data_IF_678973251007
#
_entry.id   IF_678973251007
#
_cell.length_a   1.000
_cell.length_b   1.000
_cell.length_c   1.000
_cell.angle_alpha   90.00
_cell.angle_beta   90.00
_cell.angle_gamma   90.00
#
_symmetry.space_group_name_H-M   'P 1'
#
loop_
_entity.id
_entity.type
_entity.pdbx_description
1 polymer ?
#
# COMPACT_ATOMS: atom_id res chain seq x y z
N UNK A 1 13.51 -0.94 -25.04
CA UNK A 1 12.44 -0.02 -24.64
C UNK A 1 10.82 -0.59 -24.94
N UNK A 2 10.10 -0.66 -23.63
CA UNK A 2 8.66 -0.89 -23.68
C UNK A 2 7.86 0.69 -23.98
N UNK A 3 7.81 0.63 -24.80
CA UNK A 3 6.85 2.03 -24.53
C UNK A 3 5.31 1.68 -24.69
N UNK A 4 4.95 2.05 -23.05
CA UNK A 4 3.71 2.20 -23.00
C UNK A 4 2.80 3.28 -23.38
N UNK A 5 1.27 2.97 -24.19
CA UNK A 5 0.49 4.12 -24.86
C UNK A 5 -0.47 3.83 -23.65
N UNK A 6 -0.83 5.24 -23.07
CA UNK A 6 -2.04 5.89 -22.51
C UNK A 6 -3.16 6.28 -23.76
N UNK A 7 -4.23 6.01 -23.85
CA UNK A 7 -5.31 6.75 -24.55
C UNK A 7 -6.24 7.79 -23.22
N UNK A 8 -6.08 8.61 -24.06
CA UNK A 8 -7.36 9.98 -23.22
C UNK A 8 -7.76 10.29 -23.70
N UNK A 9 -9.28 10.69 -23.52
CA UNK A 9 -10.51 11.44 -24.28
C UNK A 9 -10.49 13.05 -23.95
N UNK A 10 -11.20 13.96 -25.07
CA UNK A 10 -11.58 15.05 -24.27
C UNK A 10 -12.59 15.21 -23.64
N UNK A 11 -13.10 16.22 -22.99
CA UNK A 11 -14.55 16.93 -22.98
C UNK A 11 -15.28 18.03 -24.32
N UNK A 12 -15.97 18.69 -24.28
CA UNK A 12 -16.65 19.23 -25.13
C UNK A 12 -16.28 20.75 -25.03
N UNK A 13 -14.88 21.19 -24.45
CA UNK A 13 -14.06 22.13 -24.02
C UNK A 13 -12.97 22.06 -24.64
N UNK A 14 -12.68 20.60 -25.24
CA UNK A 14 -11.08 20.13 -25.15
C UNK A 14 -9.75 19.84 -24.12
N UNK A 15 -10.96 19.81 -23.28
CA UNK A 15 -9.90 19.63 -22.22
C UNK A 15 -9.65 18.21 -21.73
N UNK A 16 -8.59 17.54 -21.66
CA UNK A 16 -8.19 16.05 -21.05
C UNK A 16 -9.17 15.33 -19.89
N UNK A 17 -10.12 14.41 -20.47
CA UNK A 17 -10.55 14.10 -18.95
C UNK A 17 -10.12 13.47 -17.75
N UNK A 18 -10.04 13.74 -16.72
CA UNK A 18 -9.53 12.92 -15.87
C UNK A 18 -7.85 13.70 -15.52
N UNK A 19 -7.45 14.18 -16.18
CA UNK A 19 -6.07 15.05 -15.75
C UNK A 19 -6.24 15.93 -15.65
N UNK A 20 -5.46 17.09 -14.44
CA UNK A 20 -5.95 18.65 -13.58
C UNK A 20 -5.73 19.43 -15.04
N UNK A 21 -6.66 19.99 -14.98
CA UNK A 21 -6.78 21.38 -15.91
C UNK A 21 -5.40 21.99 -16.30
N UNK A 22 -4.56 21.77 -17.03
CA UNK A 22 -3.16 22.00 -17.25
C UNK A 22 -2.88 23.54 -17.81
N UNK A 23 -2.15 24.68 -17.17
CA UNK A 23 -1.94 26.19 -17.60
C UNK A 23 -1.47 26.53 -18.78
N UNK A 24 -1.72 27.30 -19.54
CA UNK A 24 -1.99 27.76 -21.35
C UNK A 24 -0.35 28.20 -21.07
N UNK A 25 0.13 27.72 -22.50
CA UNK A 25 1.41 28.35 -22.57
C UNK A 25 2.66 27.69 -21.45
N UNK A 26 2.43 26.53 -20.94
CA UNK A 26 3.65 25.94 -20.33
C UNK A 26 3.89 24.61 -20.67
N UNK A 27 5.60 24.66 -20.11
CA UNK A 27 6.02 23.06 -20.46
C UNK A 27 5.87 22.39 -19.22
N UNK A 28 5.10 20.60 -19.62
CA UNK A 28 4.72 20.03 -18.85
C UNK A 28 5.64 18.62 -18.95
N UNK A 29 5.98 18.22 -17.90
CA UNK A 29 6.44 16.75 -17.80
C UNK A 29 5.49 15.38 -17.04
N UNK A 30 4.93 14.79 -17.46
CA UNK A 30 4.30 13.46 -17.05
C UNK A 30 5.29 12.54 -16.77
N UNK A 31 5.38 12.07 -15.63
CA UNK A 31 5.74 10.47 -15.41
C UNK A 31 4.83 9.82 -14.64
N UNK A 32 4.46 8.36 -15.43
CA UNK A 32 3.71 7.79 -14.75
C UNK A 32 3.89 6.54 -14.58
N UNK A 33 4.37 6.04 -12.98
CA UNK A 33 4.48 4.52 -12.63
C UNK A 33 3.55 3.85 -12.77
N UNK A 34 3.76 2.97 -13.30
CA UNK A 34 2.22 1.88 -13.54
C UNK A 34 3.58 0.85 -12.36
N UNK A 35 2.73 0.27 -11.42
CA UNK A 35 2.67 -0.71 -10.65
C UNK A 35 2.49 -2.17 -10.75
N UNK A 36 3.18 -2.97 -11.13
CA UNK A 36 2.46 -4.46 -11.69
C UNK A 36 1.68 -4.57 -10.67
N UNK A 37 0.40 -4.90 -10.47
CA UNK A 37 -0.87 -5.22 -10.13
C UNK A 37 0.02 -6.44 -9.25
N UNK A 38 0.14 -6.54 -7.70
CA UNK A 38 0.42 -7.73 -6.97
C UNK A 38 -0.32 -8.87 -7.29
N UNK A 39 -0.21 -9.71 -8.58
CA UNK A 39 -1.09 -10.91 -8.59
C UNK A 39 -0.81 -11.64 -7.12
N UNK A 40 -2.35 -11.63 -7.01
CA UNK A 40 -2.71 -11.86 -5.59
C UNK A 40 -1.17 -12.86 -4.62
N UNK A 41 -0.77 -11.64 -4.46
CA UNK A 41 0.52 -12.27 -3.36
C UNK A 41 0.15 -13.20 -2.25
N UNK A 42 0.07 -14.34 -2.71
CA UNK A 42 -0.30 -15.34 -1.30
C UNK A 42 -0.02 -14.88 0.15
N UNK A 43 -1.03 -14.30 0.44
CA UNK A 43 -0.28 -14.08 1.93
C UNK A 43 0.75 -14.43 2.25
N UNK A 44 2.13 -14.08 2.68
CA UNK A 44 2.93 -14.94 3.10
C UNK A 44 2.68 -14.82 4.41
N UNK A 45 1.66 -15.90 4.97
CA UNK A 45 1.81 -15.99 6.45
C UNK A 45 3.26 -16.25 7.40
N UNK A 46 3.49 -15.66 8.07
CA UNK A 46 4.76 -15.76 8.89
C UNK A 46 4.36 -16.90 9.70
N UNK A 47 5.45 -18.16 9.15
CA UNK A 47 5.28 -19.42 10.09
C UNK A 47 6.28 -19.53 11.37
N UNK A 48 6.05 -19.46 12.61
CA UNK A 48 6.91 -19.83 13.32
C UNK A 48 8.14 -21.40 13.19
N UNK A 49 9.55 -20.46 13.92
CA UNK A 49 10.18 -21.35 13.75
C UNK A 49 9.92 -22.63 13.92
N UNK A 50 10.81 -23.90 12.93
CA UNK A 50 10.47 -24.80 13.08
C UNK A 50 10.46 -26.26 15.14
N UNK A 51 11.50 -25.13 15.74
CA UNK A 51 11.59 -25.32 16.91
C UNK A 51 10.39 -24.95 17.85
N UNK A 52 9.86 -23.66 17.86
CA UNK A 52 8.56 -23.19 18.03
C UNK A 52 7.55 -23.53 17.67
N UNK A 53 6.93 -24.03 16.43
CA UNK A 53 5.93 -24.51 16.05
C UNK A 53 5.22 -26.30 16.16
N UNK A 54 3.87 -26.00 16.77
CA UNK A 54 3.41 -26.72 17.85
C UNK A 54 3.89 -27.15 19.23
N UNK A 55 4.62 -26.59 19.83
CA UNK A 55 5.62 -26.95 21.27
C UNK A 55 4.65 -25.91 22.17
N UNK A 56 3.82 -24.87 21.71
CA UNK A 56 3.19 -23.72 22.22
C UNK A 56 1.98 -23.68 21.68
N UNK A 57 0.57 -23.34 22.42
CA UNK A 57 -0.40 -22.71 21.89
C UNK A 57 -1.09 -21.43 22.98
N UNK A 58 -0.50 -20.47 22.74
CA UNK A 58 -1.60 -19.24 23.84
C UNK A 58 -2.80 -19.79 23.55
N UNK A 59 -3.98 -20.00 24.42
CA UNK A 59 -4.95 -19.42 24.38
C UNK A 59 -5.24 -18.90 25.42
N UNK A 60 -6.15 -17.57 24.74
CA UNK A 60 -7.11 -16.45 25.71
C UNK A 60 -6.31 -15.15 25.49
N UNK A 61 -6.20 -14.21 25.90
CA UNK A 61 -6.06 -12.76 26.07
C UNK A 61 -4.93 -12.69 27.11
N UNK A 62 -3.56 -12.45 26.72
CA UNK A 62 -2.66 -12.33 27.29
C UNK A 62 -2.18 -10.85 28.09
N UNK A 63 -3.17 -10.24 27.58
CA UNK A 63 -3.02 -8.76 28.65
C UNK A 63 -4.31 -8.40 29.82
N UNK A 64 -3.81 -9.11 30.34
CA UNK A 64 -3.78 -8.92 32.45
C UNK A 64 -3.30 -7.56 32.37
N UNK A 65 -3.97 -6.59 32.51
CA UNK A 65 -3.93 -5.02 32.98
C UNK A 65 -3.13 -5.93 34.38
N UNK A 66 -2.11 -5.57 34.42
CA UNK A 66 -1.42 -5.12 35.91
C UNK A 66 -1.38 -3.74 36.03
N UNK A 67 -2.56 -2.95 36.79
CA UNK A 67 -2.33 -1.97 37.61
C UNK A 67 -1.43 -1.69 38.20
N UNK A 68 -0.43 -0.64 38.64
CA UNK A 68 0.56 0.31 39.19
C UNK A 68 1.92 -0.91 38.73
N UNK A 69 3.00 -0.19 38.02
CA UNK A 69 4.18 0.04 37.98
C UNK A 69 3.98 1.50 39.26
N UNK A 70 3.99 1.39 40.52
CA UNK A 70 4.28 2.68 41.31
C UNK A 70 6.37 2.21 41.78
N UNK A 71 6.94 3.78 40.98
CA UNK A 71 8.59 3.74 41.14
C UNK A 71 8.15 4.36 42.54
N UNK A 72 8.53 3.61 43.75
CA UNK A 72 8.79 4.63 44.81
C UNK A 72 10.43 5.50 44.96
N UNK A 73 9.55 6.83 45.14
CA UNK A 73 10.54 7.66 44.88
C UNK A 73 11.44 7.96 46.44
#
# INVERSE_FOLDING_TARGET
>A
MIAEKIFVDTDENGNIKKLPTLPPNKHIELIILIEESKKDEKKVIREPSQILSGKMTIKDDIFTSENEWTLET
#
